data_IF_170444409109
#
_entry.id   IF_170444409109
#
_cell.length_a   1.000
_cell.length_b   1.000
_cell.length_c   1.000
_cell.angle_alpha   90.00
_cell.angle_beta   90.00
_cell.angle_gamma   90.00
#
_symmetry.space_group_name_H-M   'P 1'
#
loop_
_entity.id
_entity.type
_entity.pdbx_description
1 polymer ?
#
# COMPACT_ATOMS: atom_id res chain seq x y z
N UNK A 1 20.48 -22.37 -30.16
CA UNK A 1 19.42 -22.49 -30.03
C UNK A 1 19.23 -22.61 -28.66
N UNK A 2 19.02 -21.70 -27.57
CA UNK A 2 19.29 -21.42 -26.24
C UNK A 2 17.84 -22.25 -25.60
N UNK A 3 18.04 -23.20 -24.79
CA UNK A 3 16.91 -24.38 -23.93
C UNK A 3 16.20 -23.36 -22.98
N UNK A 4 15.12 -22.90 -23.75
CA UNK A 4 14.03 -22.58 -22.85
C UNK A 4 13.81 -23.53 -21.66
N UNK A 5 14.44 -22.97 -20.34
CA UNK A 5 14.25 -23.36 -19.38
C UNK A 5 12.36 -23.55 -18.68
N UNK A 6 11.66 -24.51 -19.49
CA UNK A 6 10.50 -24.78 -18.57
C UNK A 6 10.05 -24.65 -16.96
N UNK A 7 10.01 -23.42 -16.99
CA UNK A 7 9.69 -22.97 -15.13
C UNK A 7 8.58 -24.24 -14.66
N UNK A 8 8.70 -24.79 -13.77
CA UNK A 8 7.62 -26.30 -13.18
C UNK A 8 6.63 -25.20 -12.44
N UNK A 9 5.27 -25.34 -12.88
CA UNK A 9 4.19 -24.55 -12.36
C UNK A 9 4.59 -24.62 -10.68
N UNK A 10 4.79 -23.49 -9.96
CA UNK A 10 4.53 -23.86 -8.45
C UNK A 10 3.19 -24.26 -7.89
N UNK A 11 3.10 -25.36 -7.55
CA UNK A 11 2.32 -26.04 -6.51
C UNK A 11 1.70 -25.47 -5.36
N UNK A 12 0.19 -24.80 -5.56
CA UNK A 12 -0.62 -23.66 -4.71
C UNK A 12 -0.21 -24.74 -3.28
N UNK A 13 0.46 -23.75 -2.40
CA UNK A 13 0.64 -23.92 -0.92
C UNK A 13 -0.70 -24.66 -0.15
N UNK A 14 -0.34 -25.93 0.66
CA UNK A 14 -1.54 -26.20 0.84
C UNK A 14 -2.10 -25.53 1.99
N UNK A 15 -3.34 -25.65 2.06
CA UNK A 15 -4.49 -24.78 3.17
C UNK A 15 -3.87 -25.21 4.36
N UNK A 16 -3.58 -24.08 5.03
CA UNK A 16 -2.85 -24.06 6.47
C UNK A 16 -4.08 -23.39 7.36
N UNK A 17 -4.41 -24.37 8.22
CA UNK A 17 -5.96 -23.84 9.45
C UNK A 17 -4.91 -23.29 11.02
N UNK A 18 -6.06 -22.61 12.11
CA UNK A 18 -5.77 -22.50 13.03
C UNK A 18 -4.76 -21.23 13.23
N UNK A 19 -3.82 -21.76 14.04
CA UNK A 19 -2.46 -20.40 14.39
C UNK A 19 -1.54 -20.53 13.36
N UNK A 20 -1.18 -21.23 12.53
CA UNK A 20 -1.10 -21.59 11.47
C UNK A 20 -1.07 -20.80 10.25
N UNK A 21 -2.34 -20.26 10.13
CA UNK A 21 -3.07 -19.32 9.00
C UNK A 21 -2.58 -18.13 9.60
N UNK A 22 -2.59 -17.50 11.19
CA UNK A 22 -2.21 -16.31 11.79
C UNK A 22 -0.52 -16.13 10.65
N UNK A 23 0.34 -17.30 11.32
CA UNK A 23 1.87 -16.80 10.94
C UNK A 23 1.37 -16.78 9.12
N UNK A 24 1.00 -17.75 8.53
CA UNK A 24 1.12 -17.53 7.21
C UNK A 24 0.73 -16.24 6.72
N UNK A 25 -0.73 -15.88 7.13
CA UNK A 25 -1.08 -14.65 6.87
C UNK A 25 -0.21 -13.50 7.24
N UNK A 26 0.71 -13.58 8.24
CA UNK A 26 1.93 -12.63 8.76
C UNK A 26 3.02 -12.86 7.48
N UNK A 27 3.75 -13.91 7.19
CA UNK A 27 4.61 -14.35 5.40
C UNK A 27 4.13 -13.89 4.43
N UNK A 28 2.82 -13.46 4.22
CA UNK A 28 1.97 -12.91 3.18
C UNK A 28 2.48 -11.51 3.10
N UNK A 29 1.54 -11.16 4.15
CA UNK A 29 1.75 -9.36 4.41
C UNK A 29 3.28 -8.99 4.56
N UNK A 30 4.34 -9.65 5.01
CA UNK A 30 5.37 -9.10 4.36
C UNK A 30 5.69 -9.41 3.09
N UNK A 31 5.81 -10.44 2.04
CA UNK A 31 5.57 -10.27 0.99
C UNK A 31 4.83 -9.32 0.62
N UNK A 32 4.04 -8.83 0.50
CA UNK A 32 3.03 -7.55 0.25
C UNK A 32 4.12 -6.24 0.47
N UNK A 33 4.75 -5.85 1.79
CA UNK A 33 5.35 -4.70 2.34
C UNK A 33 6.26 -4.73 1.49
N UNK A 34 7.45 -6.12 0.86
CA UNK A 34 8.75 -6.15 0.58
C UNK A 34 8.15 -5.75 -1.12
N UNK A 35 7.17 -6.24 -1.54
CA UNK A 35 6.92 -5.78 -2.47
C UNK A 35 6.55 -4.06 -2.87
N UNK A 36 5.93 -3.39 -2.25
CA UNK A 36 5.58 -2.07 -1.77
C UNK A 36 7.19 -1.15 -2.20
N UNK A 37 7.58 -1.61 -0.82
CA UNK A 37 9.11 -0.97 -0.84
C UNK A 37 9.60 -0.87 -1.92
N UNK A 38 9.30 -1.59 -2.95
CA UNK A 38 10.25 -1.07 -4.36
C UNK A 38 9.75 0.25 -4.98
N UNK A 39 8.45 0.37 -4.59
CA UNK A 39 7.73 1.63 -5.34
C UNK A 39 8.16 3.01 -4.43
N UNK A 40 8.86 3.74 -5.31
CA UNK A 40 9.32 5.11 -4.66
C UNK A 40 8.12 5.54 -4.34
N UNK A 41 6.67 5.91 -4.95
CA UNK A 41 6.02 6.46 -4.25
C UNK A 41 5.54 5.93 -2.81
N UNK A 42 5.42 4.60 -2.66
CA UNK A 42 5.45 3.85 -1.11
C UNK A 42 6.53 4.75 0.03
N UNK A 43 7.51 4.62 -0.64
CA UNK A 43 8.75 5.68 0.31
C UNK A 43 8.51 6.80 0.54
N UNK A 44 8.25 7.38 -0.50
CA UNK A 44 7.45 8.83 -0.58
C UNK A 44 6.52 8.85 0.59
N UNK A 45 5.60 8.02 0.90
CA UNK A 45 4.38 8.31 1.05
C UNK A 45 5.36 7.89 2.57
N UNK A 46 5.86 6.77 3.62
CA UNK A 46 6.45 6.24 4.37
C UNK A 46 7.29 7.41 5.25
N UNK A 47 7.87 8.01 4.12
CA UNK A 47 8.77 9.55 4.80
C UNK A 47 7.85 10.37 5.37
N UNK A 48 7.12 11.18 4.70
CA UNK A 48 6.00 11.91 4.85
C UNK A 48 5.01 11.56 5.99
N UNK A 49 4.69 10.35 6.04
CA UNK A 49 3.82 9.58 7.38
C UNK A 49 5.21 9.95 8.52
N UNK A 50 6.41 9.48 8.57
CA UNK A 50 7.04 9.94 9.82
C UNK A 50 7.49 10.99 9.99
N UNK A 51 7.53 11.92 9.13
CA UNK A 51 7.90 13.27 8.95
C UNK A 51 6.50 13.82 9.56
N UNK A 52 5.55 13.65 9.16
CA UNK A 52 4.24 13.98 9.93
C UNK A 52 4.10 13.87 10.94
N UNK A 53 4.52 12.91 11.27
CA UNK A 53 4.06 12.60 12.84
C UNK A 53 5.19 13.30 13.97
N UNK A 54 6.16 13.21 13.52
CA UNK A 54 7.64 13.88 14.15
C UNK A 54 7.00 15.77 14.28
N UNK A 55 6.56 16.22 13.75
CA UNK A 55 5.69 17.34 13.81
C UNK A 55 4.79 17.34 14.15
N UNK A 56 3.75 16.90 14.20
CA UNK A 56 2.75 16.85 15.46
C UNK A 56 3.26 16.59 16.85
N UNK A 57 3.96 15.93 16.85
CA UNK A 57 4.57 15.48 18.33
C UNK A 57 5.30 16.60 18.94
N UNK A 58 6.00 17.32 17.47
CA UNK A 58 6.88 18.58 18.29
C UNK A 58 5.93 19.78 18.41
N UNK A 59 5.07 19.68 17.74
CA UNK A 59 4.02 20.91 18.18
C UNK A 59 3.07 20.59 18.62
N UNK A 60 2.99 19.90 19.89
CA UNK A 60 2.48 19.13 20.87
C UNK A 60 0.77 18.52 20.36
N UNK A 61 0.62 18.71 19.30
CA UNK A 61 -0.35 18.08 18.89
C UNK A 61 -1.00 16.90 19.58
N UNK A 62 -2.98 17.05 20.31
CA UNK A 62 -2.98 15.62 21.42
C UNK A 62 -2.57 14.53 20.62
N UNK A 63 -2.53 13.50 22.07
CA UNK A 63 -2.77 12.07 21.47
C UNK A 63 -3.52 11.53 20.34
N UNK A 64 -5.03 12.31 20.28
CA UNK A 64 -6.20 11.73 19.56
C UNK A 64 -5.75 12.12 18.36
N UNK A 65 -5.31 13.32 18.22
CA UNK A 65 -5.07 13.61 16.53
C UNK A 65 -3.93 13.04 16.09
N UNK A 66 -2.33 12.52 16.59
CA UNK A 66 -1.64 11.72 16.46
C UNK A 66 -1.79 10.82 15.86
N UNK A 67 -3.19 9.66 17.35
CA UNK A 67 -3.39 8.44 16.55
C UNK A 67 -4.03 8.58 15.75
N UNK A 68 -5.27 9.58 15.19
CA UNK A 68 -6.08 9.64 14.04
C UNK A 68 -4.91 9.60 12.46
N UNK A 69 -4.19 10.89 12.83
CA UNK A 69 -3.20 10.52 11.46
C UNK A 69 -2.45 9.31 10.88
N UNK A 70 -1.92 8.82 12.29
CA UNK A 70 -1.35 7.34 12.49
C UNK A 70 -2.27 6.29 11.47
N UNK A 71 -3.93 6.23 12.40
CA UNK A 71 -4.67 5.79 11.61
C UNK A 71 -4.71 5.68 9.88
N UNK A 72 -4.80 7.17 9.76
CA UNK A 72 -4.81 7.37 8.45
C UNK A 72 -3.62 6.91 7.56
N UNK A 73 -2.33 6.94 8.00
CA UNK A 73 -1.31 6.84 7.04
C UNK A 73 -1.32 4.76 7.08
N UNK A 74 -1.60 4.02 7.97
CA UNK A 74 -1.86 2.88 7.76
C UNK A 74 -2.97 2.51 6.78
N UNK A 75 -4.04 3.06 6.72
CA UNK A 75 -5.39 2.62 6.09
C UNK A 75 -4.28 3.61 4.29
N UNK A 76 -3.70 4.77 4.18
CA UNK A 76 -3.16 5.20 3.37
C UNK A 76 -1.98 4.16 2.29
N UNK A 77 -0.99 3.18 3.18
CA UNK A 77 -0.47 1.62 3.54
C UNK A 77 -1.08 0.84 2.31
N UNK A 78 -2.74 0.67 2.91
CA UNK A 78 -3.70 -0.09 2.72
C UNK A 78 -3.72 0.16 1.40
N UNK A 79 -4.51 1.25 1.25
CA UNK A 79 -5.03 1.31 0.15
C UNK A 79 -3.64 1.67 -1.87
N UNK A 80 -2.56 2.22 -0.75
CA UNK A 80 -1.28 2.30 -1.88
C UNK A 80 -1.59 0.35 -2.08
N UNK A 81 -1.04 -0.68 -1.51
CA UNK A 81 -1.61 -2.27 -1.45
C UNK A 81 -2.28 -2.35 -2.47
N UNK A 82 -3.21 -1.93 -2.23
CA UNK A 82 -4.47 -2.16 -3.25
C UNK A 82 -4.78 -2.01 -4.68
N UNK A 83 -3.83 -1.07 -4.71
CA UNK A 83 -3.49 -0.05 -6.00
C UNK A 83 -2.25 -0.80 -6.65
N UNK A 84 -1.38 -1.06 -6.01
CA UNK A 84 -0.18 -1.86 -6.48
C UNK A 84 -0.63 -3.18 -6.64
N UNK A 85 -1.90 -3.78 -6.45
CA UNK A 85 -2.15 -5.17 -6.88
C UNK A 85 -3.31 -5.45 -8.15
N UNK A 86 -3.95 -4.23 -8.14
CA UNK A 86 -4.89 -3.75 -9.69
C UNK A 86 -3.98 -3.72 -10.43
N UNK A 87 -2.69 -2.56 -10.32
CA UNK A 87 -2.28 -2.59 -11.51
C UNK A 87 -1.25 -3.61 -11.44
N UNK A 88 -0.53 -4.61 -11.10
CA UNK A 88 -0.14 -5.87 -11.19
C UNK A 88 -1.16 -6.88 -12.08
N UNK A 89 -2.39 -6.82 -11.80
CA UNK A 89 -2.95 -7.62 -12.32
C UNK A 89 -3.66 -7.03 -14.02
N UNK A 90 -4.02 -5.88 -13.91
CA UNK A 90 -4.31 -5.26 -15.21
C UNK A 90 -2.90 -5.25 -16.16
N UNK A 91 -1.91 -5.37 -15.92
CA UNK A 91 -0.53 -5.30 -15.96
C UNK A 91 -0.67 -6.84 -16.85
N UNK A 92 -0.67 -7.87 -16.27
CA UNK A 92 -0.92 -9.32 -16.38
C UNK A 92 -2.08 -9.44 -17.70
N UNK A 93 -3.31 -8.92 -16.94
CA UNK A 93 -4.63 -9.47 -18.06
C UNK A 93 -4.69 -8.34 -19.69
N UNK A 94 -3.81 -7.12 -19.67
CA UNK A 94 -4.02 -6.26 -20.70
C UNK A 94 -2.36 -5.99 -20.72
N UNK A 95 -1.46 -6.56 -21.30
CA UNK A 95 -0.01 -6.48 -21.49
C UNK A 95 0.01 -5.04 -22.85
N UNK A 96 -0.94 -5.00 -23.55
CA UNK A 96 -1.74 -4.22 -24.64
C UNK A 96 -2.45 -2.84 -24.27
N UNK A 97 -2.14 -1.66 -24.56
CA UNK A 97 -2.84 -0.52 -24.36
C UNK A 97 -4.13 -1.31 -24.49
N UNK A 98 -5.29 -0.65 -23.33
CA UNK A 98 -6.51 -0.80 -23.42
C UNK A 98 -6.97 0.24 -22.78
N UNK A 99 -8.50 0.53 -23.00
CA UNK A 99 -9.10 1.39 -22.61
C UNK A 99 -9.07 1.52 -20.84
N UNK A 100 -9.81 0.08 -20.47
CA UNK A 100 -10.15 -0.41 -19.19
C UNK A 100 -9.21 -0.17 -17.86
N UNK A 101 -7.67 -0.79 -18.69
CA UNK A 101 -6.66 -0.71 -18.29
C UNK A 101 -6.06 0.79 -17.66
N UNK A 102 -5.87 1.63 -18.77
CA UNK A 102 -6.02 2.87 -18.31
C UNK A 102 -6.84 3.07 -17.22
N UNK A 103 -7.86 2.69 -17.27
CA UNK A 103 -9.57 3.67 -16.31
C UNK A 103 -9.33 2.95 -15.47
N UNK A 104 -8.69 1.37 -14.57
CA UNK A 104 -8.79 0.91 -13.79
C UNK A 104 -7.42 1.40 -12.56
N UNK A 105 -6.23 1.78 -13.44
CA UNK A 105 -5.21 2.47 -12.99
C UNK A 105 -5.36 3.78 -12.18
N UNK A 106 -6.26 4.63 -13.24
CA UNK A 106 -6.98 5.88 -13.03
C UNK A 106 -7.49 5.63 -11.55
N UNK A 107 -8.53 5.08 -11.75
CA UNK A 107 -9.26 4.88 -10.31
C UNK A 107 -8.52 4.55 -9.41
N UNK A 108 -7.45 3.42 -8.75
CA UNK A 108 -6.44 3.27 -7.85
C UNK A 108 -5.84 4.41 -7.66
N UNK A 109 -5.22 5.15 -8.78
CA UNK A 109 -4.42 6.40 -8.14
C UNK A 109 -5.01 6.99 -7.84
N UNK A 110 -6.37 7.40 -7.77
CA UNK A 110 -7.29 8.68 -7.68
C UNK A 110 -7.84 8.30 -5.88
N UNK A 111 -7.68 6.90 -5.67
CA UNK A 111 -8.33 6.78 -4.80
C UNK A 111 -6.78 6.82 -3.45
N UNK A 112 -5.38 6.54 -4.06
CA UNK A 112 -4.64 6.70 -3.13
C UNK A 112 -4.63 8.26 -2.69
N UNK A 113 -4.53 9.08 -4.10
CA UNK A 113 -4.40 10.76 -3.62
C UNK A 113 -5.77 11.28 -2.76
N UNK A 114 -7.38 10.46 -2.78
CA UNK A 114 -8.08 11.02 -1.66
C UNK A 114 -7.11 10.64 -0.40
N UNK A 115 -6.79 10.12 -0.38
CA UNK A 115 -6.32 9.24 1.15
C UNK A 115 -4.92 10.16 1.40
N UNK A 116 -4.21 10.73 0.63
CA UNK A 116 -3.25 11.99 0.58
C UNK A 116 -4.17 13.32 1.32
N UNK A 117 -4.85 13.68 0.32
CA UNK A 117 -5.51 14.50 0.95
C UNK A 117 -6.26 14.73 2.17
N UNK A 118 -7.07 13.31 2.56
CA UNK A 118 -6.93 13.03 3.80
C UNK A 118 -6.52 13.57 5.00
N UNK A 119 -4.99 12.71 4.75
CA UNK A 119 -3.48 12.91 5.52
C UNK A 119 -3.23 14.54 5.63
N UNK A 120 -3.72 14.99 4.81
CA UNK A 120 -2.96 16.42 4.43
C UNK A 120 -4.00 17.24 5.61
N UNK A 121 -5.35 17.22 5.43
CA UNK A 121 -6.06 17.91 6.27
C UNK A 121 -6.50 17.70 7.40
N UNK A 122 -6.27 16.25 7.87
CA UNK A 122 -6.00 16.02 9.12
C UNK A 122 -4.68 16.33 9.59
N UNK A 123 -3.56 16.59 9.18
CA UNK A 123 -2.32 16.70 9.41
C UNK A 123 -2.90 18.57 10.21
N UNK A 124 -3.32 19.03 9.17
CA UNK A 124 -3.59 20.64 9.44
C UNK A 124 -4.44 20.70 10.48
N UNK A 125 -5.86 19.89 10.43
CA UNK A 125 -6.79 20.40 11.56
C UNK A 125 -5.86 20.02 12.69
N UNK A 126 -4.79 19.20 13.12
CA UNK A 126 -4.33 19.13 14.30
C UNK A 126 -3.17 19.80 15.01
N UNK A 127 -2.81 20.50 13.74
CA UNK A 127 -1.67 21.78 14.19
C UNK A 127 -2.68 23.15 14.47
N UNK A 128 -3.94 23.17 13.93
CA UNK A 128 -4.50 24.40 14.13
C UNK A 128 -5.74 24.22 14.95
N UNK A 129 -6.03 23.02 15.59
CA UNK A 129 -7.27 22.77 16.75
C UNK A 129 -6.42 22.23 18.13
#
# INVERSE_FOLDING_TARGET
>A
MAETETEMPRKPPGRVSGLGHLFAAGSYSIGGLRRLWRETAFRHELLFSAVGIGLLVAFGASPAWVAGFVVLNLALIAIEALNTAIECLVDHVSPDWAEFARDAKDLGSLAVACLIAANVVCFVAALLL
#
